data_IF_717192835444
#
_entry.id   IF_717192835444
#
_cell.length_a   1.000
_cell.length_b   1.000
_cell.length_c   1.000
_cell.angle_alpha   90.00
_cell.angle_beta   90.00
_cell.angle_gamma   90.00
#
_symmetry.space_group_name_H-M   'P 1'
#
loop_
_entity.id
_entity.type
_entity.pdbx_description
1 polymer ?
#
# COMPACT_ATOMS: atom_id res chain seq x y z
N UNK A 1 -16.25 -18.70 -2.69
CA UNK A 1 -15.34 -18.94 -2.73
C UNK A 1 -14.63 -17.96 -1.31
N UNK A 2 -14.42 -18.40 -0.96
CA UNK A 2 -13.45 -18.40 0.26
C UNK A 2 -11.79 -17.66 0.01
N UNK A 3 -11.32 -15.93 -0.53
CA UNK A 3 -10.35 -15.79 -0.28
C UNK A 3 -9.36 -16.26 0.23
N UNK A 4 -8.37 -16.30 -0.32
CA UNK A 4 -7.13 -16.62 0.42
C UNK A 4 -6.86 -16.09 1.97
N UNK A 5 -7.13 -16.54 3.14
CA UNK A 5 -6.78 -15.78 4.28
C UNK A 5 -5.70 -15.30 4.41
N UNK A 6 -4.45 -15.77 3.83
CA UNK A 6 -3.02 -15.21 3.69
C UNK A 6 -2.92 -14.06 2.27
N UNK A 7 -3.74 -13.84 1.91
CA UNK A 7 -3.91 -12.19 0.50
C UNK A 7 -3.40 -11.39 0.96
N UNK A 8 -3.52 -10.77 2.60
CA UNK A 8 -3.09 -9.60 2.85
C UNK A 8 -2.19 -9.77 4.05
N UNK A 9 -0.84 -8.94 4.03
CA UNK A 9 0.19 -8.96 5.25
C UNK A 9 0.27 -7.64 5.39
N UNK A 10 0.48 -7.23 6.52
CA UNK A 10 1.41 -6.19 7.43
C UNK A 10 2.59 -6.47 7.11
N UNK A 11 3.54 -5.42 7.13
CA UNK A 11 5.00 -5.94 6.81
C UNK A 11 5.75 -4.29 7.18
N UNK A 12 7.11 -3.90 7.65
CA UNK A 12 7.46 -2.75 7.94
C UNK A 12 8.02 -2.54 7.06
N UNK A 13 7.79 -0.98 6.74
CA UNK A 13 8.59 -0.10 5.62
C UNK A 13 10.52 -0.87 5.38
N UNK A 14 10.86 -0.79 6.75
CA UNK A 14 12.20 -1.27 6.69
C UNK A 14 12.69 -2.83 5.75
N UNK A 15 11.71 -3.37 5.52
CA UNK A 15 11.74 -4.36 4.63
C UNK A 15 11.22 -4.53 3.18
N UNK A 16 10.84 -3.38 2.57
CA UNK A 16 10.86 -3.17 1.37
C UNK A 16 12.02 -4.06 0.24
N UNK A 17 13.10 -3.71 0.40
CA UNK A 17 14.33 -4.46 0.23
C UNK A 17 14.41 -5.86 -0.05
N UNK A 18 14.25 -6.26 1.33
CA UNK A 18 14.16 -7.42 1.86
C UNK A 18 12.60 -8.28 1.15
N UNK A 19 12.04 -7.90 0.97
CA UNK A 19 10.64 -7.94 -0.08
C UNK A 19 11.33 -8.44 -1.26
N UNK A 20 11.51 -7.72 -1.75
CA UNK A 20 11.91 -7.76 -2.81
C UNK A 20 12.86 -8.72 -3.45
N UNK A 21 14.10 -8.43 -2.76
CA UNK A 21 14.95 -9.70 -2.96
C UNK A 21 14.48 -11.34 -2.75
N UNK A 22 13.39 -10.95 -1.79
CA UNK A 22 12.77 -12.24 -1.43
C UNK A 22 11.77 -13.00 -2.65
N UNK A 23 10.47 -11.85 -3.12
CA UNK A 23 10.13 -11.85 -4.85
C UNK A 23 10.86 -12.00 -5.26
N UNK A 24 12.05 -11.56 -6.13
CA UNK A 24 13.05 -12.23 -7.05
C UNK A 24 13.52 -13.62 -7.18
N UNK A 25 13.05 -14.30 -6.11
CA UNK A 25 13.36 -15.72 -5.84
C UNK A 25 12.70 -16.88 -6.47
N UNK A 26 11.52 -16.18 -6.53
CA UNK A 26 10.01 -16.90 -7.12
C UNK A 26 9.31 -16.38 -8.01
N UNK A 27 8.89 -15.19 -8.25
CA UNK A 27 7.96 -14.72 -9.14
C UNK A 27 8.33 -14.82 -10.46
N UNK A 28 7.57 -15.42 -11.26
CA UNK A 28 7.83 -15.52 -12.65
C UNK A 28 8.22 -13.51 -13.58
N UNK A 29 8.89 -14.19 -14.88
CA UNK A 29 9.13 -12.44 -15.47
C UNK A 29 7.86 -12.21 -16.18
N UNK A 30 6.55 -12.82 -16.36
CA UNK A 30 5.32 -12.21 -16.88
C UNK A 30 4.59 -12.02 -15.51
N UNK A 31 4.70 -11.65 -14.42
CA UNK A 31 3.85 -11.44 -13.65
C UNK A 31 4.57 -10.15 -13.06
N UNK A 32 3.72 -9.01 -12.96
CA UNK A 32 3.52 -8.17 -12.61
C UNK A 32 3.45 -7.66 -11.10
N UNK A 33 4.73 -7.09 -10.67
CA UNK A 33 4.40 -5.96 -9.12
C UNK A 33 4.69 -4.75 -8.98
N UNK A 34 3.18 -4.22 -8.72
CA UNK A 34 2.66 -3.09 -8.60
C UNK A 34 3.07 -2.32 -6.93
N UNK A 35 3.96 -1.54 -7.06
CA UNK A 35 4.22 -0.84 -6.01
C UNK A 35 3.34 0.74 -5.89
N UNK A 36 2.31 0.42 -4.79
CA UNK A 36 1.20 1.73 -4.77
C UNK A 36 1.65 2.90 -3.59
N UNK A 37 1.86 4.07 -3.66
CA UNK A 37 1.66 5.00 -2.87
C UNK A 37 0.84 6.16 -3.02
N UNK A 38 0.41 7.05 -1.58
CA UNK A 38 -0.80 7.93 -2.21
C UNK A 38 -0.16 9.14 -3.27
N UNK A 39 1.56 9.45 -2.98
CA UNK A 39 1.89 10.65 -3.81
C UNK A 39 2.53 9.96 -4.58
N UNK A 40 3.10 10.80 -5.40
CA UNK A 40 4.16 10.23 -6.66
C UNK A 40 5.57 10.53 -6.15
N UNK A 41 5.31 11.21 -5.23
CA UNK A 41 7.29 11.30 -4.52
C UNK A 41 7.46 10.50 -3.73
N UNK A 42 6.76 9.93 -3.03
CA UNK A 42 6.95 8.67 -2.30
C UNK A 42 7.65 7.00 -2.86
N UNK A 43 8.10 7.67 -4.27
CA UNK A 43 8.80 6.23 -5.11
C UNK A 43 9.96 6.02 -4.48
N UNK A 44 10.33 4.86 -3.83
CA UNK A 44 11.36 4.00 -3.22
C UNK A 44 12.05 4.59 -4.16
N UNK A 45 13.63 5.35 -3.87
CA UNK A 45 14.75 5.66 -4.49
C UNK A 45 15.33 3.89 -5.00
N UNK A 46 15.61 2.66 -3.89
CA UNK A 46 15.45 1.46 -4.17
C UNK A 46 14.98 1.24 -5.81
N UNK A 47 13.94 1.64 -6.16
CA UNK A 47 13.59 1.50 -8.00
C UNK A 47 14.08 1.86 -8.41
N UNK A 48 15.47 2.86 -8.16
CA UNK A 48 16.27 3.64 -9.54
C UNK A 48 17.10 2.77 -9.71
N UNK A 49 17.55 1.62 -8.94
CA UNK A 49 18.70 0.28 -8.90
C UNK A 49 17.38 -0.58 -9.71
N UNK A 50 16.53 -0.92 -9.35
CA UNK A 50 15.74 -2.12 -9.54
C UNK A 50 15.88 -2.96 -10.70
N UNK A 51 16.65 -2.58 -12.11
CA UNK A 51 16.80 -3.31 -13.38
C UNK A 51 18.17 -4.46 -13.00
N UNK A 52 19.37 -3.32 -12.29
CA UNK A 52 20.19 -4.10 -11.78
C UNK A 52 20.34 -5.03 -10.70
N UNK A 53 19.02 -4.34 -9.19
CA UNK A 53 19.29 -5.83 -8.29
C UNK A 53 18.01 -6.54 -8.52
N UNK A 54 17.15 -6.55 -9.70
CA UNK A 54 16.12 -7.50 -9.78
C UNK A 54 15.42 -7.52 -11.31
N UNK A 55 16.94 -8.10 -11.88
CA UNK A 55 16.63 -7.80 -13.48
C UNK A 55 15.17 -8.32 -14.06
N UNK A 56 15.08 -9.55 -13.52
CA UNK A 56 14.28 -10.41 -13.73
C UNK A 56 11.94 -10.02 -13.17
N UNK A 57 12.49 -8.87 -12.51
CA UNK A 57 11.22 -8.51 -11.64
C UNK A 57 10.35 -7.12 -12.80
N UNK A 58 9.34 -7.69 -13.07
CA UNK A 58 8.35 -6.43 -13.54
C UNK A 58 7.73 -5.54 -12.23
N UNK A 59 8.41 -4.58 -12.01
CA UNK A 59 8.17 -3.21 -11.47
C UNK A 59 7.36 -2.41 -11.95
N UNK A 60 6.24 -1.50 -11.37
CA UNK A 60 5.50 -0.99 -11.92
C UNK A 60 5.66 -0.01 -10.33
N UNK A 61 5.39 1.55 -10.41
CA UNK A 61 5.00 2.45 -9.40
C UNK A 61 4.04 3.69 -10.14
N UNK A 62 3.08 3.69 -8.88
CA UNK A 62 2.21 4.39 -9.38
C UNK A 62 1.04 5.38 -8.21
N UNK A 63 0.66 6.01 -8.12
CA UNK A 63 -0.27 6.49 -6.63
C UNK A 63 -1.53 5.17 -6.87
N UNK A 64 -1.90 5.51 -6.12
CA UNK A 64 -3.58 4.58 -5.79
C UNK A 64 -4.33 4.95 -6.32
N UNK A 65 -4.53 6.23 -6.63
CA UNK A 65 -5.51 7.19 -7.62
C UNK A 65 -5.74 6.74 -9.05
N UNK A 66 -3.96 6.95 -9.83
CA UNK A 66 -4.04 6.24 -10.84
C UNK A 66 -3.65 5.04 -11.45
N UNK A 67 -4.25 3.84 -10.10
CA UNK A 67 -4.04 2.64 -10.40
C UNK A 67 -5.49 1.72 -10.61
N UNK A 68 -6.75 2.65 -10.54
CA UNK A 68 -7.62 2.50 -10.89
C UNK A 68 -8.05 1.81 -12.27
N UNK A 69 -8.71 0.71 -12.05
CA UNK A 69 -8.44 -0.07 -13.64
C UNK A 69 -7.38 -0.94 -13.91
N UNK A 70 -6.29 -0.87 -12.97
CA UNK A 70 -5.65 -1.43 -13.51
C UNK A 70 -5.59 -2.65 -12.34
N UNK A 71 -4.77 -4.23 -12.89
CA UNK A 71 -4.47 -4.97 -12.02
C UNK A 71 -2.72 -5.49 -12.17
N UNK A 72 -2.24 -6.14 -11.24
CA UNK A 72 -1.21 -6.72 -10.95
C UNK A 72 -1.05 -8.22 -10.25
N UNK A 73 0.06 -9.20 -10.24
CA UNK A 73 -0.36 -10.28 -9.58
C UNK A 73 -0.03 -10.05 -8.16
N UNK A 74 1.17 -9.20 -8.05
CA UNK A 74 1.72 -8.64 -6.32
C UNK A 74 1.26 -7.06 -6.17
N UNK A 75 0.82 -6.51 -5.08
CA UNK A 75 0.53 -5.20 -4.98
C UNK A 75 2.00 -5.28 -3.67
N UNK A 76 2.32 -3.91 -3.55
CA UNK A 76 2.77 -3.37 -2.11
C UNK A 76 2.08 -2.26 -2.32
N UNK A 77 1.81 -1.61 -0.88
CA UNK A 77 1.31 -0.34 -0.43
C UNK A 77 2.22 0.28 0.39
N UNK A 78 2.65 1.05 0.00
CA UNK A 78 3.68 2.30 0.79
C UNK A 78 2.85 3.11 1.48
N UNK A 79 3.74 4.00 2.83
CA UNK A 79 3.30 5.27 3.19
C UNK A 79 2.29 5.32 4.31
N UNK A 80 1.53 3.36 5.13
CA UNK A 80 0.69 3.45 6.04
C UNK A 80 1.43 3.96 7.27
N UNK A 81 1.86 5.27 7.41
CA UNK A 81 2.42 6.19 8.20
C UNK A 81 1.74 7.07 9.13
N UNK A 82 1.74 7.72 9.82
CA UNK A 82 0.82 8.84 10.43
C UNK A 82 1.82 10.31 9.93
N UNK A 83 1.28 11.42 10.32
CA UNK A 83 2.21 12.46 10.21
C UNK A 83 2.20 12.61 8.72
N UNK A 84 3.25 13.28 8.11
CA UNK A 84 3.88 13.63 6.35
C UNK A 84 3.57 12.51 5.86
N UNK A 85 2.73 13.35 4.90
CA UNK A 85 2.64 11.93 3.55
C UNK A 85 2.03 10.51 3.66
N UNK A 86 1.16 10.56 4.84
CA UNK A 86 0.38 9.88 6.30
C UNK A 86 -0.59 9.35 5.10
N UNK A 87 -0.79 7.65 5.01
CA UNK A 87 -2.11 7.22 4.83
C UNK A 87 -2.60 6.34 6.27
N UNK A 88 -4.01 6.59 6.20
CA UNK A 88 -4.81 7.43 5.94
C UNK A 88 -4.26 9.28 5.61
N UNK A 89 -4.71 10.04 5.12
CA UNK A 89 -4.00 11.66 5.13
C UNK A 89 -4.98 12.70 6.05
N UNK A 90 -4.10 13.05 6.88
CA UNK A 90 -4.79 14.09 7.76
C UNK A 90 -5.99 14.85 7.32
N UNK A 91 -7.38 15.01 7.84
CA UNK A 91 -7.93 16.21 7.39
C UNK A 91 -7.15 17.26 7.48
N UNK A 92 -7.27 18.04 6.26
CA UNK A 92 -6.47 19.34 5.97
C UNK A 92 -7.10 20.92 5.33
N UNK A 93 -8.56 20.34 5.69
CA UNK A 93 -9.59 21.34 5.11
C UNK A 93 -9.45 22.86 6.04
N UNK A 94 -9.58 23.89 6.02
CA UNK A 94 -9.84 25.05 6.38
C UNK A 94 -11.20 25.44 6.90
N UNK A 95 -11.55 25.96 7.70
CA UNK A 95 -12.87 26.32 8.18
C UNK A 95 -14.02 26.61 7.40
N UNK A 96 -13.26 27.84 6.19
CA UNK A 96 -13.75 28.09 4.98
C UNK A 96 -14.29 26.61 4.13
N UNK A 97 -13.34 25.98 3.48
CA UNK A 97 -13.18 25.27 3.27
C UNK A 97 -14.88 23.67 3.73
N UNK A 98 -14.08 23.84 4.94
CA UNK A 98 -15.65 22.88 5.11
C UNK A 98 -16.68 23.22 5.11
N UNK A 99 -16.97 24.56 5.41
CA UNK A 99 -18.30 25.01 4.93
C UNK A 99 -18.71 25.07 3.38
N UNK A 100 -17.85 24.18 2.29
CA UNK A 100 -17.98 24.16 1.09
C UNK A 100 -18.29 22.69 0.44
N UNK A 101 -17.51 21.90 1.97
CA UNK A 101 -17.58 20.73 1.41
C UNK A 101 -19.11 20.07 1.49
N UNK A 102 -19.09 18.93 1.20
CA UNK A 102 -20.32 18.04 1.37
C UNK A 102 -20.42 17.48 3.14
N UNK A 103 -21.11 17.59 3.31
CA UNK A 103 -21.83 16.58 4.62
C UNK A 103 -20.70 15.80 5.05
N UNK A 104 -19.82 15.47 5.87
CA UNK A 104 -18.97 14.36 6.00
C UNK A 104 -19.59 13.45 6.44
N UNK A 105 -19.09 12.49 5.90
CA UNK A 105 -19.62 10.91 6.28
C UNK A 105 -19.74 10.19 7.36
N UNK A 106 -20.53 9.44 8.06
CA UNK A 106 -21.02 9.03 9.13
C UNK A 106 -19.68 7.81 9.69
N UNK A 107 -18.61 8.04 9.08
CA UNK A 107 -17.28 6.87 8.87
C UNK A 107 -16.54 7.60 8.91
N UNK A 108 -15.19 7.56 9.82
CA UNK A 108 -14.02 7.96 9.88
C UNK A 108 -12.90 7.71 9.15
N UNK A 109 -12.01 8.58 8.31
CA UNK A 109 -12.08 7.93 7.27
C UNK A 109 -12.15 7.57 5.66
N UNK A 110 -13.82 7.93 5.72
CA UNK A 110 -14.41 7.17 4.93
C UNK A 110 -13.48 6.74 3.27
N UNK A 111 -13.46 7.98 2.44
CA UNK A 111 -12.80 8.59 1.57
C UNK A 111 -11.52 7.20 1.47
N UNK A 112 -10.24 7.55 2.45
CA UNK A 112 -9.14 7.17 2.45
C UNK A 112 -9.68 5.33 3.02
N UNK A 113 -10.46 5.24 3.35
CA UNK A 113 -10.77 3.93 3.38
C UNK A 113 -11.36 3.05 2.33
N UNK A 114 -12.14 3.63 1.16
CA UNK A 114 -12.40 3.12 0.33
C UNK A 114 -10.86 3.42 -1.26
N UNK A 115 -10.00 4.45 -0.92
CA UNK A 115 -8.77 4.48 -1.10
C UNK A 115 -7.87 3.11 -1.12
N UNK A 116 -7.75 2.84 0.53
CA UNK A 116 -6.95 1.54 0.52
C UNK A 116 -7.84 0.38 -0.14
N UNK A 117 -9.28 0.31 -0.14
CA UNK A 117 -9.50 -0.97 -0.97
C UNK A 117 -9.36 -0.93 -2.37
N UNK A 118 -9.12 0.58 -2.81
CA UNK A 118 -9.22 0.05 -4.22
C UNK A 118 -7.33 -0.53 -4.56
N UNK A 119 -6.55 0.02 -3.53
CA UNK A 119 -4.95 -0.64 -3.37
C UNK A 119 -5.11 -2.48 -3.26
N UNK A 120 -5.81 -2.50 -2.32
CA UNK A 120 -6.32 -3.93 -2.34
C UNK A 120 -6.73 -4.86 -3.12
N UNK A 121 -7.47 -4.17 -3.85
CA UNK A 121 -8.37 -5.05 -5.29
C UNK A 121 -7.43 -4.65 -6.23
N UNK A 122 -6.60 -4.32 -5.95
CA UNK A 122 -5.57 -4.20 -7.28
C UNK A 122 -4.50 -5.33 -7.40
N UNK A 123 -4.58 -6.26 -6.57
CA UNK A 123 -3.28 -7.65 -6.38
C UNK A 123 -4.72 -8.89 -7.29
N UNK A 124 -4.16 -9.64 -7.92
CA UNK A 124 -4.20 -11.12 -8.36
C UNK A 124 -4.32 -11.56 -6.84
N UNK A 125 -2.67 -11.74 -6.37
CA UNK A 125 -2.76 -12.82 -5.88
C UNK A 125 -2.20 -12.66 -4.38
N UNK A 126 -1.63 -11.42 -4.11
CA UNK A 126 -0.77 -11.12 -2.56
C UNK A 126 -0.69 -9.44 -2.32
N UNK A 127 -1.11 -9.10 -1.32
CA UNK A 127 -0.86 -7.60 -1.01
C UNK A 127 0.65 -7.43 0.34
N UNK A 128 1.00 -6.46 0.23
CA UNK A 128 1.72 -6.09 1.09
C UNK A 128 1.71 -4.75 1.89
N UNK A 129 1.09 -5.09 2.98
CA UNK A 129 1.07 -3.03 3.57
C UNK A 129 2.15 -2.84 4.33
N UNK A 130 2.81 -1.92 3.76
CA UNK A 130 4.10 -1.23 4.45
C UNK A 130 3.73 -0.56 5.42
N UNK A 131 4.36 -0.25 6.72
CA UNK A 131 3.97 0.52 7.54
C UNK A 131 4.84 1.07 8.20
N UNK A 132 5.08 1.80 8.71
CA UNK A 132 6.47 2.75 9.66
C UNK A 132 5.95 2.13 10.81
N UNK A 133 7.15 1.57 11.21
CA UNK A 133 7.16 1.05 13.06
C UNK A 133 7.12 1.80 14.02
N UNK A 134 7.79 3.24 13.94
CA UNK A 134 7.93 4.08 14.56
C UNK A 134 6.92 4.96 15.13
N UNK A 135 5.84 5.60 13.48
CA UNK A 135 4.62 6.19 13.73
C UNK A 135 3.86 5.03 12.75
N UNK A 136 3.07 4.17 13.43
CA UNK A 136 2.02 3.13 12.60
C UNK A 136 0.82 4.10 12.11
N UNK A 137 0.49 4.00 10.73
CA UNK A 137 -0.97 4.27 10.00
C UNK A 137 -1.92 3.99 11.43
N UNK A 138 -3.35 4.66 11.58
CA UNK A 138 -4.40 3.86 12.70
C UNK A 138 -4.57 2.64 11.54
N UNK A 139 -4.63 2.55 9.77
CA UNK A 139 -5.54 1.62 9.88
C UNK A 139 -4.47 0.14 9.55
N UNK A 140 -2.90 -0.01 10.28
CA UNK A 140 -2.19 -0.71 11.24
C UNK A 140 -3.69 -1.53 12.42
N UNK A 141 -4.02 -1.10 13.26
CA UNK A 141 -4.79 -1.59 14.03
C UNK A 141 -5.89 -1.75 14.10
N UNK A 142 -6.78 -1.18 12.73
CA UNK A 142 -7.70 -1.74 12.56
C UNK A 142 -7.52 -2.89 11.58
N UNK A 143 -6.79 -3.20 10.65
CA UNK A 143 -6.21 -4.12 9.88
C UNK A 143 -5.87 -5.84 10.62
N UNK A 144 -5.15 -5.58 11.94
CA UNK A 144 -4.66 -6.62 13.01
C UNK A 144 -6.25 -7.08 13.81
N UNK A 145 -7.27 -6.04 14.02
CA UNK A 145 -8.55 -6.21 14.54
C UNK A 145 -9.50 -7.23 13.57
N UNK A 146 -9.05 -7.10 12.50
CA UNK A 146 -9.83 -8.19 10.99
C UNK A 146 -8.51 -9.51 10.99
N UNK A 147 -7.94 -9.87 11.70
CA UNK A 147 -6.99 -11.16 11.52
C UNK A 147 -6.12 -10.76 10.29
N UNK A 148 -5.63 -9.62 9.87
CA UNK A 148 -4.52 -9.45 9.09
C UNK A 148 -3.15 -9.91 9.70
N UNK A 149 -2.34 -10.56 9.47
CA UNK A 149 -1.10 -11.21 9.75
C UNK A 149 -0.38 -9.97 9.96
N UNK A 150 0.63 -9.76 10.82
CA UNK A 150 2.01 -9.06 10.74
C UNK A 150 3.04 -9.71 10.55
N UNK A 151 3.95 -9.79 9.50
CA UNK A 151 4.94 -10.10 9.06
C UNK A 151 6.36 -9.78 10.02
N UNK A 152 7.36 -10.37 10.85
CA UNK A 152 8.30 -9.97 10.60
C UNK A 152 9.31 -9.93 10.21
N UNK A 153 9.50 -11.03 9.17
CA UNK A 153 10.36 -11.15 7.65
C UNK A 153 9.28 -11.65 6.29
N UNK A 154 9.76 -11.12 5.67
CA UNK A 154 8.79 -11.11 3.98
C UNK A 154 8.96 -12.40 3.58
#
# INVERSE_FOLDING_TARGET
>A
MAGDKKAVTLLADDKLDDLLDKLSGYVKPEQRILLLARYHHLKPEALNKAATRWPHLQLDFMTIHASKGQQADFVIVLGLQEGEDAFPAPARESIMEQALLPQPEDFPDAEERRLLYVALTRARHRVWLLFNKAQPSPFVEILQALDVPMARKP
#
